data_IF_448822689501
#
_entry.id   IF_448822689501
#
_cell.length_a   1.000
_cell.length_b   1.000
_cell.length_c   1.000
_cell.angle_alpha   90.00
_cell.angle_beta   90.00
_cell.angle_gamma   90.00
#
_symmetry.space_group_name_H-M   'P 1'
#
loop_
_entity.id
_entity.type
_entity.pdbx_description
1 polymer ?
#
# COMPACT_ATOMS: atom_id res chain seq x y z
N UNK A 1 17.14 3.82 0.38
CA UNK A 1 16.66 5.57 0.25
C UNK A 1 16.48 6.17 0.71
N UNK A 2 16.71 7.37 0.45
CA UNK A 2 16.52 8.56 1.49
C UNK A 2 16.53 9.74 0.39
N UNK A 3 15.65 10.57 0.10
CA UNK A 3 14.91 11.45 -0.74
C UNK A 3 15.63 12.62 -0.25
N UNK A 4 15.19 12.67 0.96
CA UNK A 4 15.95 14.52 1.70
C UNK A 4 17.41 13.95 1.81
N UNK A 5 18.20 13.36 1.71
CA UNK A 5 20.22 13.42 1.85
C UNK A 5 19.92 12.49 2.88
N UNK A 6 21.10 12.16 3.80
CA UNK A 6 21.75 11.29 4.99
C UNK A 6 21.57 13.28 6.07
N UNK A 7 21.00 12.26 7.54
CA UNK A 7 20.80 13.58 8.44
C UNK A 7 20.58 15.19 7.81
N UNK A 8 19.67 15.01 7.48
CA UNK A 8 18.93 16.08 6.91
C UNK A 8 18.61 16.85 8.11
N UNK A 9 19.18 18.19 8.27
CA UNK A 9 18.88 19.17 9.45
C UNK A 9 17.83 19.16 10.39
N UNK A 10 16.80 20.02 9.17
CA UNK A 10 15.26 19.65 9.81
C UNK A 10 15.08 17.89 10.78
N UNK A 11 15.21 17.11 10.20
CA UNK A 11 14.91 15.69 10.74
C UNK A 11 15.39 15.50 11.56
N UNK A 12 16.81 15.57 11.96
CA UNK A 12 18.09 15.03 12.77
C UNK A 12 17.16 16.33 14.09
N UNK A 13 17.25 17.76 13.91
CA UNK A 13 16.36 18.42 15.51
C UNK A 13 14.67 17.71 15.41
N UNK A 14 13.97 17.86 14.34
CA UNK A 14 12.56 17.22 15.04
C UNK A 14 12.61 15.51 15.89
N UNK A 15 13.72 14.71 15.22
CA UNK A 15 14.00 13.80 16.40
C UNK A 15 14.66 14.03 17.40
N UNK A 16 15.52 15.28 17.64
CA UNK A 16 15.91 14.98 19.14
C UNK A 16 14.92 15.86 20.33
N UNK A 17 14.35 16.98 19.46
CA UNK A 17 13.19 17.14 19.95
C UNK A 17 12.07 16.26 20.46
N UNK A 18 11.86 15.33 19.95
CA UNK A 18 10.91 14.05 20.24
C UNK A 18 11.58 13.69 21.53
N UNK A 19 12.91 13.03 21.25
CA UNK A 19 13.13 12.63 22.68
C UNK A 19 13.36 13.19 23.80
N UNK A 20 13.31 14.86 24.02
CA UNK A 20 12.95 15.03 25.12
C UNK A 20 11.67 15.14 25.66
N UNK A 21 10.56 14.72 24.83
CA UNK A 21 9.23 14.63 25.43
C UNK A 21 8.76 12.94 25.60
N UNK A 22 9.00 12.40 24.64
CA UNK A 22 8.95 10.48 25.10
C UNK A 22 9.24 9.76 23.64
N UNK A 23 9.88 8.39 23.93
CA UNK A 23 10.40 7.61 22.79
C UNK A 23 9.19 6.98 22.02
N UNK A 24 8.19 6.13 23.02
CA UNK A 24 7.30 5.24 22.35
C UNK A 24 5.70 5.17 23.30
N UNK A 25 4.68 5.25 23.08
CA UNK A 25 3.58 5.51 23.98
C UNK A 25 2.31 4.65 23.49
N UNK A 26 2.72 3.44 22.39
CA UNK A 26 1.97 2.53 21.51
C UNK A 26 0.60 3.62 21.67
N UNK A 27 0.56 3.89 20.09
CA UNK A 27 -0.32 4.92 19.76
C UNK A 27 -1.66 4.42 19.78
N UNK A 28 -1.95 2.65 20.21
CA UNK A 28 -3.65 2.01 20.01
C UNK A 28 -3.84 2.46 21.23
N UNK A 29 -2.88 2.93 23.16
CA UNK A 29 -2.65 2.72 23.99
C UNK A 29 -3.02 4.36 24.11
N UNK A 30 -2.24 5.12 24.19
CA UNK A 30 -2.00 6.92 24.87
C UNK A 30 -1.39 7.34 23.32
N UNK A 31 -2.40 7.79 22.09
CA UNK A 31 -2.46 8.65 21.17
C UNK A 31 -1.41 9.80 21.27
N UNK A 32 -0.87 10.13 20.08
CA UNK A 32 -0.18 11.13 20.46
C UNK A 32 -0.52 12.19 18.92
N UNK A 33 -0.45 13.37 18.70
CA UNK A 33 -0.76 14.65 17.32
C UNK A 33 -0.20 13.92 16.70
N UNK A 34 1.85 13.74 16.82
CA UNK A 34 2.32 13.64 15.24
C UNK A 34 1.60 12.32 14.83
N UNK A 35 1.05 11.38 14.95
CA UNK A 35 0.40 10.59 14.36
C UNK A 35 -0.76 11.14 13.86
N UNK A 36 -1.69 11.61 14.03
CA UNK A 36 -3.08 12.00 13.71
C UNK A 36 -2.61 13.31 12.32
N UNK A 37 -1.65 14.63 12.74
CA UNK A 37 -1.32 15.26 11.85
C UNK A 37 -0.59 14.48 10.49
N UNK A 38 0.24 13.17 11.08
CA UNK A 38 0.47 13.23 9.59
C UNK A 38 0.44 12.67 8.76
N UNK A 39 -1.04 11.33 9.59
CA UNK A 39 -2.41 11.14 8.81
C UNK A 39 -2.56 12.28 8.14
N UNK A 40 -3.54 13.23 8.54
CA UNK A 40 -4.32 13.97 7.87
C UNK A 40 -3.75 14.20 6.52
N UNK A 41 -2.14 15.01 6.96
CA UNK A 41 -1.58 15.22 5.53
C UNK A 41 -0.79 14.56 4.64
N UNK A 42 -0.90 13.61 4.85
CA UNK A 42 -1.23 12.29 4.04
C UNK A 42 -2.39 11.98 3.35
N UNK A 43 -3.60 12.33 3.94
CA UNK A 43 -4.89 11.96 3.83
C UNK A 43 -5.25 12.59 2.21
N UNK A 44 -4.54 14.27 2.46
CA UNK A 44 -4.99 15.39 1.76
C UNK A 44 -3.96 15.69 0.59
N UNK A 45 -2.77 15.01 0.44
CA UNK A 45 -1.91 14.68 -0.49
C UNK A 45 -1.77 13.59 -1.36
N UNK A 46 -2.56 12.42 -1.04
CA UNK A 46 -2.66 10.88 -1.71
C UNK A 46 -3.52 10.89 -2.53
N UNK A 47 -3.48 10.99 -3.95
CA UNK A 47 -4.37 10.64 -4.96
C UNK A 47 -5.51 9.81 -4.96
N UNK A 48 -5.59 10.14 -3.63
CA UNK A 48 -7.40 8.66 -3.75
C UNK A 48 -8.59 9.30 -3.94
N UNK A 49 -9.76 8.73 -4.10
CA UNK A 49 -10.77 9.84 -4.56
C UNK A 49 -11.67 9.34 -3.07
N UNK A 50 -12.53 10.85 -3.00
CA UNK A 50 -12.90 11.15 -1.85
C UNK A 50 -12.19 11.34 -0.48
N UNK A 51 -12.99 10.77 0.99
CA UNK A 51 -12.37 10.88 1.85
C UNK A 51 -11.52 9.69 2.17
N UNK A 52 -10.32 10.32 2.46
CA UNK A 52 -8.86 9.16 2.79
C UNK A 52 -9.19 8.75 4.55
N UNK A 53 -8.34 7.91 4.76
CA UNK A 53 -7.65 7.78 6.32
C UNK A 53 -6.36 6.81 5.71
N UNK A 54 -5.99 7.25 6.89
CA UNK A 54 -4.10 6.51 7.00
C UNK A 54 -3.60 5.76 8.54
N UNK A 55 -3.14 4.48 7.93
CA UNK A 55 -2.72 4.21 9.81
C UNK A 55 -0.99 3.77 9.12
N UNK A 56 -0.43 3.78 10.26
CA UNK A 56 1.00 3.67 9.77
C UNK A 56 1.31 2.30 10.90
N UNK A 57 2.17 1.74 10.14
CA UNK A 57 3.17 1.08 10.33
C UNK A 57 4.94 0.79 10.38
N UNK A 58 5.65 -0.27 10.67
CA UNK A 58 7.02 0.01 10.49
C UNK A 58 7.78 0.00 9.30
N UNK A 59 7.28 -1.09 8.96
CA UNK A 59 8.10 -1.61 7.25
C UNK A 59 7.37 -1.51 5.85
N UNK A 60 7.56 -0.96 5.35
CA UNK A 60 6.96 -1.06 3.97
C UNK A 60 6.29 -2.72 3.65
N UNK A 61 6.69 -3.99 3.97
CA UNK A 61 6.48 -5.28 4.82
C UNK A 61 5.00 -4.99 4.99
N UNK A 62 5.00 -4.53 6.15
CA UNK A 62 4.30 -4.75 7.05
C UNK A 62 2.81 -3.48 6.71
N UNK A 63 3.06 -2.46 5.54
CA UNK A 63 1.86 -1.53 5.29
C UNK A 63 1.44 -2.40 4.16
N UNK A 64 2.29 -3.24 3.16
CA UNK A 64 1.82 -4.03 2.07
C UNK A 64 0.99 -5.60 2.67
N UNK A 65 1.17 -6.28 3.65
CA UNK A 65 0.55 -7.15 4.73
C UNK A 65 -1.10 -6.11 5.19
N UNK A 66 -0.85 -5.29 5.55
CA UNK A 66 -2.09 -4.68 5.96
C UNK A 66 -3.20 -3.85 5.18
N UNK A 67 -2.20 -3.31 4.14
CA UNK A 67 -3.53 -3.18 2.69
C UNK A 67 -4.23 -4.68 1.95
N UNK A 68 -3.39 -5.70 2.45
CA UNK A 68 -3.95 -6.81 1.83
C UNK A 68 -4.95 -6.93 2.35
N UNK A 69 -4.25 -7.31 4.33
CA UNK A 69 -5.47 -7.30 5.56
C UNK A 69 -7.01 -5.94 5.15
N UNK A 70 -6.81 -5.16 4.63
CA UNK A 70 -7.68 -3.84 4.55
C UNK A 70 -8.32 -4.81 3.48
N UNK A 71 -7.83 -4.85 2.33
CA UNK A 71 -8.86 -5.35 1.19
C UNK A 71 -9.27 -6.75 0.95
N UNK A 72 -8.77 -7.67 2.04
CA UNK A 72 -9.94 -9.15 2.16
C UNK A 72 -10.80 -8.57 3.60
N UNK A 73 -10.97 -8.13 3.76
CA UNK A 73 -11.51 -7.19 5.33
C UNK A 73 -12.71 -6.85 4.44
N UNK A 74 -12.57 -5.63 3.67
CA UNK A 74 -13.32 -5.11 2.73
C UNK A 74 -14.45 -5.78 1.66
N UNK A 75 -13.70 -6.55 0.86
CA UNK A 75 -13.99 -7.15 -0.34
C UNK A 75 -14.70 -8.87 0.56
N UNK A 76 -14.54 -9.39 1.33
CA UNK A 76 -14.94 -10.89 1.82
C UNK A 76 -14.11 -11.70 0.91
N UNK A 77 -13.56 -11.44 0.04
CA UNK A 77 -12.50 -12.23 -0.58
C UNK A 77 -11.00 -12.27 -0.63
N UNK A 78 -10.90 -13.47 -0.98
CA UNK A 78 -9.32 -14.34 -0.40
C UNK A 78 -8.55 -13.70 -1.67
N UNK A 79 -8.42 -13.81 -2.55
CA UNK A 79 -7.41 -13.37 -4.23
C UNK A 79 -6.94 -12.35 -4.16
N UNK A 80 -5.48 -12.30 -4.36
CA UNK A 80 -4.58 -11.37 -4.65
C UNK A 80 -4.07 -11.62 -5.77
N UNK A 81 -4.02 -10.50 -6.54
CA UNK A 81 -2.84 -10.64 -8.06
C UNK A 81 -1.79 -9.40 -8.02
N UNK A 82 -1.04 -10.12 -8.45
CA UNK A 82 0.25 -9.33 -8.90
C UNK A 82 0.93 -9.50 -9.77
N UNK A 83 2.20 -9.12 -9.82
CA UNK A 83 2.91 -9.28 -11.41
C UNK A 83 4.66 -9.80 -10.81
N UNK A 84 4.45 -10.33 -12.04
CA UNK A 84 6.10 -11.00 -12.36
C UNK A 84 7.15 -9.66 -11.93
N UNK A 85 8.24 -9.86 -11.65
CA UNK A 85 8.76 -8.60 -11.42
C UNK A 85 8.95 -7.97 -10.41
N UNK A 86 7.42 -7.75 -9.44
CA UNK A 86 7.48 -7.01 -8.51
C UNK A 86 8.23 -7.66 -7.14
N UNK A 87 8.00 -6.12 -6.20
CA UNK A 87 9.00 -6.54 -5.03
C UNK A 87 8.21 -5.72 -4.16
N UNK A 88 7.52 -6.50 -3.05
CA UNK A 88 6.47 -6.86 -2.15
C UNK A 88 6.72 -6.12 -0.41
N UNK A 89 8.19 -7.34 -0.46
CA UNK A 89 8.86 -7.59 1.04
C UNK A 89 9.13 -8.51 1.08
N UNK A 90 9.93 -8.90 2.57
CA UNK A 90 10.00 -10.31 2.51
C UNK A 90 9.70 -10.70 3.76
N UNK A 91 8.60 -10.59 4.22
CA UNK A 91 7.11 -11.25 4.95
C UNK A 91 6.95 -12.43 4.15
N UNK A 92 6.12 -13.38 4.93
CA UNK A 92 5.78 -14.76 4.34
C UNK A 92 4.55 -14.07 3.49
N UNK A 93 3.40 -13.07 3.76
CA UNK A 93 2.83 -13.31 2.32
C UNK A 93 3.39 -12.15 1.34
N UNK A 94 3.84 -11.38 1.69
CA UNK A 94 4.80 -9.96 0.80
C UNK A 94 6.11 -11.06 -0.11
N UNK A 95 6.15 -11.90 0.50
CA UNK A 95 7.19 -12.79 -0.47
C UNK A 95 6.51 -13.22 -1.46
N UNK A 96 5.52 -13.95 -0.88
CA UNK A 96 3.90 -14.48 -1.84
C UNK A 96 3.65 -13.79 -2.48
N UNK A 97 3.27 -12.02 -2.28
CA UNK A 97 3.42 -11.14 -3.63
C UNK A 97 4.44 -11.04 -4.69
N UNK A 98 6.15 -11.04 -3.74
CA UNK A 98 7.16 -11.08 -4.88
C UNK A 98 7.22 -12.03 -5.99
N UNK A 99 7.18 -11.43 -7.07
CA UNK A 99 7.23 -11.96 -8.77
C UNK A 99 8.83 -12.32 -8.78
N UNK A 100 9.80 -12.56 -7.84
CA UNK A 100 11.05 -12.78 -8.45
C UNK A 100 11.24 -13.82 -7.37
N UNK A 101 11.88 -15.04 -7.86
CA UNK A 101 11.98 -16.14 -7.09
C UNK A 101 14.07 -15.99 -6.70
N UNK A 102 14.90 -15.91 -6.98
CA UNK A 102 16.15 -15.59 -6.75
C UNK A 102 16.28 -14.29 -6.38
N UNK A 103 17.09 -13.58 -5.26
CA UNK A 103 17.28 -14.18 -3.80
C UNK A 103 16.23 -14.65 -2.99
N UNK A 104 14.77 -13.89 -3.43
CA UNK A 104 13.79 -13.51 -2.28
C UNK A 104 13.09 -14.80 -1.53
N UNK A 105 12.85 -15.66 -2.22
CA UNK A 105 11.70 -17.03 -2.34
C UNK A 105 12.29 -18.48 -2.02
N UNK A 106 13.88 -18.70 -2.85
CA UNK A 106 14.44 -20.04 -2.40
C UNK A 106 14.87 -20.03 -1.04
N UNK A 107 14.16 -21.21 -0.88
CA UNK A 107 14.34 -21.94 0.45
C UNK A 107 13.32 -21.62 1.81
N UNK A 108 12.44 -20.70 1.33
CA UNK A 108 11.46 -19.95 2.29
C UNK A 108 9.64 -20.53 2.39
N UNK A 109 9.68 -21.44 1.38
CA UNK A 109 8.41 -22.11 1.09
C UNK A 109 8.22 -23.10 2.29
N UNK A 110 6.44 -23.49 2.17
CA UNK A 110 5.38 -22.74 1.37
C UNK A 110 4.85 -21.38 1.75
N UNK A 111 4.85 -20.31 0.61
CA UNK A 111 4.17 -19.45 1.33
C UNK A 111 2.45 -19.17 1.00
N UNK A 112 1.98 -17.83 1.60
CA UNK A 112 0.70 -17.96 1.64
C UNK A 112 -0.09 -18.40 0.58
N UNK A 113 -1.34 -19.11 0.19
CA UNK A 113 -2.22 -19.70 -1.09
C UNK A 113 -2.96 -18.25 -1.66
N UNK A 114 -3.90 -18.49 -2.37
CA UNK A 114 -4.66 -17.25 -3.26
C UNK A 114 -3.78 -16.26 -3.86
N UNK A 115 -2.86 -16.42 -4.27
CA UNK A 115 -1.90 -15.18 -4.50
C UNK A 115 -1.65 -15.74 -6.64
N UNK A 116 -1.14 -14.86 -7.33
CA UNK A 116 -1.73 -15.12 -8.40
C UNK A 116 -0.73 -14.09 -9.28
N UNK A 117 0.17 -14.24 -10.02
CA UNK A 117 1.01 -13.33 -11.09
C UNK A 117 0.65 -13.40 -11.86
N UNK A 118 0.57 -12.27 -12.24
CA UNK A 118 -0.28 -11.49 -14.20
C UNK A 118 1.48 -11.14 -14.83
N UNK A 119 1.40 -11.25 -16.13
CA UNK A 119 2.46 -10.24 -16.36
C UNK A 119 2.49 -8.88 -16.59
N UNK A 120 3.79 -8.32 -15.98
CA UNK A 120 3.85 -7.16 -15.98
C UNK A 120 4.34 -6.45 -17.31
N UNK A 121 3.54 -5.14 -18.39
CA UNK A 121 4.20 -4.69 -19.11
C UNK A 121 5.78 -4.62 -19.41
N UNK A 122 6.92 -4.82 -20.34
CA UNK A 122 7.93 -4.58 -20.45
C UNK A 122 8.59 -4.34 -21.83
N UNK A 123 8.30 -2.95 -22.43
CA UNK A 123 8.95 -3.08 -23.62
C UNK A 123 10.10 -3.67 -24.18
N UNK A 124 11.06 -3.64 -22.96
CA UNK A 124 12.42 -3.85 -23.75
C UNK A 124 12.75 -5.55 -23.84
N UNK A 125 11.76 -6.31 -22.97
CA UNK A 125 11.14 -8.18 -22.60
C UNK A 125 10.24 -8.09 -23.91
N UNK A 126 9.47 -6.98 -24.79
CA UNK A 126 9.12 -7.62 -25.65
C UNK A 126 7.58 -7.55 -25.50
N UNK A 127 6.96 -7.65 -24.18
CA UNK A 127 5.83 -7.77 -23.27
C UNK A 127 5.11 -6.53 -23.47
N UNK A 128 3.57 -6.59 -24.28
CA UNK A 128 2.93 -5.32 -24.49
C UNK A 128 1.81 -5.42 -23.52
N UNK A 129 1.20 -4.21 -23.50
CA UNK A 129 0.13 -4.06 -22.47
C UNK A 129 -1.57 -5.19 -23.01
N UNK A 130 -1.18 -5.86 -23.96
CA UNK A 130 -2.19 -6.67 -23.91
C UNK A 130 -1.82 -7.88 -23.72
N UNK A 131 -0.05 -8.30 -24.17
CA UNK A 131 0.26 -9.31 -23.31
C UNK A 131 0.08 -9.64 -21.89
N UNK A 132 -0.02 -8.35 -20.94
CA UNK A 132 -0.14 -8.94 -19.78
C UNK A 132 -1.75 -8.44 -19.21
N UNK A 133 -2.60 -7.52 -20.13
CA UNK A 133 -4.10 -8.10 -20.04
C UNK A 133 -4.63 -9.34 -20.28
N UNK A 134 -4.11 -10.04 -21.32
CA UNK A 134 -4.18 -11.30 -21.74
C UNK A 134 -4.16 -12.14 -20.17
N UNK A 135 -3.08 -11.86 -19.68
CA UNK A 135 -2.47 -13.02 -18.66
C UNK A 135 -3.29 -13.01 -17.51
N UNK A 136 -4.27 -11.36 -17.44
CA UNK A 136 -5.32 -12.03 -16.23
C UNK A 136 -6.20 -12.23 -16.99
N UNK A 137 -6.54 -12.06 -17.71
CA UNK A 137 -7.68 -12.87 -18.73
C UNK A 137 -7.36 -14.02 -18.67
N UNK A 138 -6.18 -15.18 -18.11
CA UNK A 138 -5.92 -16.30 -18.19
C UNK A 138 -6.12 -16.49 -16.88
N UNK A 139 -5.68 -16.06 -15.87
CA UNK A 139 -5.97 -15.98 -14.12
C UNK A 139 -7.47 -16.11 -13.96
N UNK A 140 -7.94 -15.49 -14.42
CA UNK A 140 -9.60 -15.61 -14.55
C UNK A 140 -10.68 -16.58 -14.93
N UNK A 141 -9.72 -17.08 -15.92
CA UNK A 141 -10.30 -18.04 -16.99
C UNK A 141 -10.03 -19.47 -16.17
N UNK A 142 -8.53 -19.95 -15.24
CA UNK A 142 -7.72 -21.01 -14.89
C UNK A 142 -7.49 -20.69 -13.51
N UNK A 143 -7.54 -19.76 -12.93
CA UNK A 143 -7.06 -20.08 -11.86
C UNK A 143 -7.82 -19.44 -10.40
N UNK A 144 -8.38 -18.30 -10.77
CA UNK A 144 -9.70 -17.94 -9.66
C UNK A 144 -10.58 -16.78 -10.35
N UNK A 145 -12.10 -16.80 -9.47
CA UNK A 145 -12.89 -16.46 -10.56
C UNK A 145 -12.52 -14.55 -10.23
N UNK A 146 -13.50 -13.75 -11.00
CA UNK A 146 -13.09 -12.40 -10.40
C UNK A 146 -13.85 -11.69 -9.46
N UNK A 147 -14.69 -12.43 -8.58
CA UNK A 147 -15.58 -12.51 -7.70
C UNK A 147 -15.05 -12.79 -6.28
N UNK A 148 -14.15 -13.65 -6.44
CA UNK A 148 -13.10 -14.01 -5.35
C UNK A 148 -11.89 -13.30 -5.08
N UNK A 149 -11.63 -12.35 -5.91
CA UNK A 149 -10.45 -11.03 -6.02
C UNK A 149 -10.55 -10.37 -5.02
N UNK A 150 -9.58 -10.07 -4.28
CA UNK A 150 -9.87 -8.84 -2.65
C UNK A 150 -9.31 -7.66 -3.73
N UNK A 151 -8.00 -7.47 -4.13
CA UNK A 151 -7.69 -6.86 -4.63
C UNK A 151 -6.03 -7.08 -6.02
N UNK A 152 -6.02 -6.17 -6.70
CA UNK A 152 -4.67 -6.24 -7.78
C UNK A 152 -3.68 -5.15 -6.96
N UNK A 153 -2.15 -5.82 -6.88
CA UNK A 153 -1.47 -5.09 -6.58
C UNK A 153 -0.40 -4.87 -7.30
N UNK A 154 0.00 -3.30 -7.21
CA UNK A 154 1.05 -3.33 -8.32
C UNK A 154 1.86 -2.06 -8.14
N UNK A 155 2.95 -2.05 -8.22
CA UNK A 155 4.02 -1.12 -8.67
C UNK A 155 3.81 -0.24 -9.30
N UNK A 156 3.76 1.05 -9.29
CA UNK A 156 3.45 2.07 -10.64
C UNK A 156 4.19 2.31 -11.58
N UNK A 157 5.73 2.13 -10.92
CA UNK A 157 7.17 1.65 -11.63
C UNK A 157 7.67 0.83 -10.87
N UNK A 158 8.01 -0.27 -11.56
CA UNK A 158 9.17 -1.28 -10.94
C UNK A 158 9.95 -1.09 -10.31
N UNK A 159 10.34 -1.23 -8.82
CA UNK A 159 11.71 -0.73 -8.32
C UNK A 159 12.91 -1.78 -8.83
N UNK A 160 12.70 -3.61 -7.66
CA UNK A 160 13.56 -4.71 -7.52
C UNK A 160 13.55 -5.30 -9.04
N UNK A 161 12.58 -4.89 -10.12
CA UNK A 161 11.86 -5.38 -11.25
C UNK A 161 12.70 -4.79 -12.32
N UNK A 162 13.50 -3.76 -12.41
CA UNK A 162 14.14 -3.42 -13.36
C UNK A 162 13.63 -1.59 -13.97
N UNK A 163 12.85 -0.95 -12.67
CA UNK A 163 12.56 0.50 -13.36
C UNK A 163 11.66 0.41 -14.03
N UNK A 164 10.57 -0.74 -14.32
CA UNK A 164 9.83 -1.12 -15.39
C UNK A 164 8.41 -0.11 -15.25
N UNK A 165 8.09 0.69 -16.05
CA UNK A 165 7.22 1.92 -16.06
C UNK A 165 5.87 1.05 -16.22
N UNK A 166 4.98 1.54 -15.29
CA UNK A 166 3.39 0.88 -16.15
C UNK A 166 3.13 1.23 -17.12
N UNK A 167 2.40 1.13 -18.47
CA UNK A 167 1.68 2.26 -19.05
C UNK A 167 0.87 2.70 -18.92
N UNK A 168 0.43 4.03 -19.26
CA UNK A 168 -1.05 4.65 -18.99
C UNK A 168 -2.27 4.01 -19.47
N UNK A 169 -2.44 3.41 -20.74
CA UNK A 169 -3.08 2.09 -20.68
C UNK A 169 -3.63 1.01 -20.39
N UNK A 170 -2.15 0.54 -19.57
CA UNK A 170 -2.29 -0.56 -18.64
C UNK A 170 -2.77 -0.36 -17.59
N UNK A 171 -2.65 1.10 -16.68
CA UNK A 171 -3.50 1.48 -15.54
C UNK A 171 -4.61 2.00 -15.93
N UNK A 172 -5.23 2.49 -17.07
CA UNK A 172 -6.67 2.50 -17.31
C UNK A 172 -7.25 1.21 -17.06
N UNK A 173 -6.62 0.41 -17.76
CA UNK A 173 -7.25 -1.01 -18.07
C UNK A 173 -7.77 -1.78 -16.57
N UNK A 174 -6.28 -1.96 -15.95
CA UNK A 174 -6.35 -2.26 -14.85
C UNK A 174 -7.77 -1.63 -13.70
N UNK A 175 -7.60 -0.23 -13.81
CA UNK A 175 -8.55 0.59 -13.18
C UNK A 175 -10.07 -0.12 -13.64
N UNK A 176 -10.40 -0.17 -14.79
CA UNK A 176 -11.90 -0.40 -15.55
C UNK A 176 -12.09 -1.81 -15.27
N UNK A 177 -10.97 -2.74 -15.37
CA UNK A 177 -11.32 -3.92 -14.78
C UNK A 177 -11.55 -4.20 -13.17
N UNK A 178 -10.61 -3.76 -12.35
CA UNK A 178 -11.29 -3.42 -11.16
C UNK A 178 -12.92 -2.83 -10.44
N UNK A 179 -12.90 -1.86 -11.45
CA UNK A 179 -14.58 -1.68 -11.04
C UNK A 179 -15.33 -2.31 -11.32
N UNK A 180 -15.29 -2.98 -12.40
CA UNK A 180 -16.06 -3.66 -13.55
C UNK A 180 -16.50 -5.44 -12.37
N UNK A 181 -15.32 -5.19 -11.84
CA UNK A 181 -15.32 -6.55 -11.07
C UNK A 181 -15.43 -5.83 -9.69
N UNK A 182 -15.81 -5.50 -8.53
CA UNK A 182 -15.71 -4.49 -7.86
C UNK A 182 -13.88 -4.98 -6.89
N UNK A 183 -13.24 -5.17 -7.63
CA UNK A 183 -11.50 -6.02 -7.08
C UNK A 183 -11.51 -4.44 -6.64
N UNK A 184 -10.29 -4.46 -5.49
CA UNK A 184 -9.74 -2.83 -4.98
C UNK A 184 -7.96 -2.86 -5.59
N UNK A 185 -8.27 -1.91 -6.29
CA UNK A 185 -6.43 -1.51 -6.79
C UNK A 185 -5.61 -0.65 -6.16
N UNK A 186 -4.57 -1.25 -5.81
CA UNK A 186 -3.52 -1.21 -4.57
C UNK A 186 -2.08 -0.87 -4.87
N UNK A 187 -1.80 0.40 -5.27
CA UNK A 187 -0.59 0.95 -5.78
C UNK A 187 0.43 0.96 -4.81
N UNK A 188 1.32 0.38 -4.47
CA UNK A 188 2.85 -0.15 -3.86
C UNK A 188 3.51 1.49 -4.20
N UNK A 189 4.04 2.13 -3.29
CA UNK A 189 4.34 3.75 -3.39
C UNK A 189 5.57 3.80 -2.65
N UNK A 190 5.93 2.05 -1.81
CA UNK A 190 6.82 2.31 -1.30
C UNK A 190 8.37 2.64 -1.66
N UNK A 191 8.73 2.69 -2.56
CA UNK A 191 10.02 2.61 -3.49
C UNK A 191 9.42 4.44 -4.12
N UNK A 192 8.08 4.40 -4.88
CA UNK A 192 7.99 5.31 -5.52
C UNK A 192 7.61 6.59 -5.63
N UNK A 193 7.15 6.71 -3.76
CA UNK A 193 6.75 7.98 -3.18
C UNK A 193 7.68 8.77 -2.86
N UNK A 194 7.57 9.70 -2.24
CA UNK A 194 8.02 10.70 -1.38
C UNK A 194 9.20 11.75 -2.62
N UNK A 195 8.18 12.15 -4.00
CA UNK A 195 8.97 13.11 -4.93
C UNK A 195 9.93 12.39 -5.95
N UNK A 196 10.15 11.02 -5.16
CA UNK A 196 11.34 10.09 -6.29
C UNK A 196 10.61 10.17 -7.90
N UNK A 197 9.64 10.11 -8.37
CA UNK A 197 9.02 10.62 -9.64
C UNK A 197 9.10 11.99 -9.97
N UNK A 198 9.93 13.07 -9.34
CA UNK A 198 9.02 14.13 -9.69
C UNK A 198 7.72 15.15 -9.33
N UNK A 199 7.29 13.68 -8.72
CA UNK A 199 5.84 14.15 -8.05
C UNK A 199 5.69 13.52 -6.65
N UNK A 200 4.86 14.12 -5.65
CA UNK A 200 5.01 13.57 -4.56
C UNK A 200 4.82 12.10 -4.73
N UNK A 201 3.77 11.02 -5.05
CA UNK A 201 3.38 9.88 -6.08
C UNK A 201 3.61 9.67 -6.39
N UNK A 202 4.12 8.35 -7.26
CA UNK A 202 4.19 8.67 -9.02
C UNK A 202 2.92 8.30 -9.58
N UNK A 203 1.47 7.75 -8.59
CA UNK A 203 0.14 7.38 -9.09
C UNK A 203 -0.23 8.78 -9.62
N UNK A 204 0.47 10.10 -8.97
CA UNK A 204 -0.06 11.97 -9.77
C UNK A 204 0.18 11.83 -11.04
N UNK A 205 1.16 11.12 -11.66
CA UNK A 205 1.34 10.94 -13.25
C UNK A 205 0.14 10.29 -14.03
N UNK A 206 -0.91 9.96 -13.32
CA UNK A 206 -2.05 8.67 -13.85
C UNK A 206 -3.22 9.46 -13.26
N UNK A 207 -4.40 9.82 -14.66
CA UNK A 207 -5.37 9.93 -14.02
C UNK A 207 -6.09 9.01 -13.02
N UNK A 208 -5.90 7.16 -13.01
CA UNK A 208 -6.39 6.71 -12.47
C UNK A 208 -6.30 6.45 -10.90
N UNK A 209 -7.04 6.53 -10.16
CA UNK A 209 -7.29 6.41 -8.50
C UNK A 209 -7.41 5.45 -8.10
N UNK A 210 -6.07 4.86 -7.41
CA UNK A 210 -6.19 3.49 -6.53
C UNK A 210 -7.32 3.97 -5.31
N UNK A 211 -7.23 2.36 -5.20
CA UNK A 211 -8.58 2.42 -3.62
C UNK A 211 -7.87 1.96 -2.35
N UNK A 212 -6.22 1.66 -2.44
CA UNK A 212 -5.62 2.04 -1.58
C UNK A 212 -3.87 2.31 -2.18
N UNK A 213 -3.31 2.98 -1.25
CA UNK A 213 -1.54 2.74 -1.38
C UNK A 213 -0.79 2.59 -0.10
N UNK A 214 0.05 1.88 -0.31
CA UNK A 214 1.18 1.53 0.91
C UNK A 214 2.58 2.79 0.48
N UNK A 215 3.31 2.68 1.59
CA UNK A 215 4.31 3.86 1.97
C UNK A 215 5.06 3.66 2.67
N UNK A 216 6.42 3.79 2.78
CA UNK A 216 7.36 3.74 3.28
C UNK A 216 9.36 4.23 2.82
N UNK A 217 9.67 3.62 3.32
CA UNK A 217 11.29 3.84 2.91
C UNK A 217 11.73 5.60 3.07
N UNK A 218 11.26 6.79 2.13
CA UNK A 218 11.41 7.81 2.38
C UNK A 218 10.86 8.48 2.77
N UNK A 219 9.51 8.03 3.35
CA UNK A 219 8.29 8.66 4.04
C UNK A 219 8.76 9.67 5.88
N UNK A 220 10.03 8.55 6.33
CA UNK A 220 10.37 9.44 7.68
C UNK A 220 12.17 9.50 7.30
N UNK A 221 12.80 9.79 6.47
CA UNK A 221 13.95 10.46 5.99
C UNK A 221 14.87 9.50 6.38
N UNK A 222 14.18 8.25 6.57
CA UNK A 222 15.56 7.17 7.53
C UNK A 222 15.32 6.51 8.37
N UNK A 223 14.30 7.34 9.17
CA UNK A 223 13.62 6.49 10.29
C UNK A 223 12.52 5.24 9.86
N UNK A 224 12.28 4.02 10.89
CA UNK A 224 11.47 3.02 10.36
C UNK A 224 9.75 4.16 10.99
N UNK A 225 9.66 4.18 9.24
CA UNK A 225 8.02 4.38 8.80
C UNK A 225 7.22 3.86 7.72
N UNK A 226 6.07 3.31 7.57
CA UNK A 226 5.65 3.21 6.75
C UNK A 226 3.91 2.81 7.32
N UNK A 227 2.87 3.39 6.23
CA UNK A 227 1.73 3.30 6.22
C UNK A 227 0.81 2.61 5.30
N UNK A 228 -0.30 2.81 5.20
CA UNK A 228 -1.56 2.40 4.23
C UNK A 228 -2.15 4.10 4.21
N UNK A 229 -2.55 4.41 2.87
CA UNK A 229 -3.61 4.89 2.60
C UNK A 229 -4.63 4.76 2.06
N UNK A 230 -5.58 5.30 2.03
CA UNK A 230 -6.98 4.57 0.81
C UNK A 230 -8.17 5.29 1.42
N UNK A 231 -9.44 4.99 0.69
CA UNK A 231 -10.47 5.41 0.89
C UNK A 231 -11.45 5.01 2.29
N UNK A 232 -11.34 6.04 2.81
CA UNK A 232 -12.27 6.05 4.60
C UNK A 232 -13.25 4.84 4.44
N UNK A 233 -13.99 4.18 3.53
CA UNK A 233 -14.75 3.03 4.01
C UNK A 233 -14.43 1.75 3.65
N UNK A 234 -13.13 1.54 2.70
CA UNK A 234 -12.36 0.58 2.59
C UNK A 234 -11.35 0.48 4.03
N UNK A 235 -10.65 1.65 4.20
CA UNK A 235 -10.21 1.48 5.65
C UNK A 235 -10.47 1.10 6.72
N UNK A 236 -11.54 1.51 7.20
CA UNK A 236 -12.72 1.27 7.61
C UNK A 236 -13.19 -0.34 8.53
N UNK A 237 -13.01 -0.68 7.01
CA UNK A 237 -13.75 -2.41 7.32
C UNK A 237 -13.03 -3.37 8.04
N UNK A 238 -12.01 -3.39 8.57
CA UNK A 238 -11.46 -4.72 9.44
C UNK A 238 -12.39 -4.03 10.98
N UNK A 239 -12.13 -4.93 11.80
CA UNK A 239 -12.78 -4.94 12.87
C UNK A 239 -12.14 -4.02 13.92
N UNK A 240 -12.58 -3.27 14.40
CA UNK A 240 -11.57 -2.41 15.36
C UNK A 240 -11.22 -3.28 16.41
N UNK A 241 -9.84 -2.91 16.98
CA UNK A 241 -9.30 -3.54 17.82
C UNK A 241 -9.97 -3.13 19.03
N UNK A 242 -10.96 -4.05 19.99
CA UNK A 242 -11.48 -3.83 20.88
C UNK A 242 -10.76 -4.51 22.34
N UNK A 243 -9.99 -3.84 23.22
CA UNK A 243 -9.99 -4.17 24.47
C UNK A 243 -11.05 -3.84 25.59
N UNK A 244 -12.04 -3.39 25.13
CA UNK A 244 -13.35 -2.91 25.37
C UNK A 244 -14.95 -3.05 24.76
N UNK A 245 -15.15 -3.55 25.28
CA UNK A 245 -17.18 -3.11 24.50
C UNK A 245 -17.38 -1.64 24.27
N UNK A 246 -17.98 -1.25 23.32
CA UNK A 246 -18.20 -0.45 23.07
C UNK A 246 -18.73 0.95 24.15
N UNK A 247 -18.05 1.37 24.86
CA UNK A 247 -18.32 2.54 25.67
C UNK A 247 -19.21 3.90 25.31
N UNK A 248 -20.44 3.52 25.88
CA UNK A 248 -21.44 4.63 25.41
C UNK A 248 -20.80 6.12 25.20
N UNK A 249 -20.60 6.56 24.21
CA UNK A 249 -20.23 7.87 23.77
C UNK A 249 -20.63 9.05 24.54
N UNK A 250 -19.75 9.19 25.56
CA UNK A 250 -19.79 10.19 26.55
C UNK A 250 -18.71 11.06 26.47
N UNK A 251 -18.11 12.29 26.17
CA UNK A 251 -17.32 13.35 26.36
C UNK A 251 -15.95 12.89 25.99
N UNK A 252 -15.39 12.57 24.65
CA UNK A 252 -14.37 13.58 24.49
C UNK A 252 -14.61 13.74 22.81
N UNK A 253 -15.14 15.24 22.94
CA UNK A 253 -15.23 15.60 21.47
C UNK A 253 -13.95 16.04 20.65
N UNK A 254 -13.24 14.94 19.79
CA UNK A 254 -12.10 15.07 18.80
C UNK A 254 -13.06 15.62 17.55
N UNK A 255 -13.10 16.61 16.96
CA UNK A 255 -13.80 16.53 15.70
C UNK A 255 -13.69 15.21 14.48
N UNK A 256 -15.38 15.19 14.05
CA UNK A 256 -15.68 14.19 13.18
C UNK A 256 -14.77 13.83 12.19
N UNK A 257 -13.57 14.60 11.81
CA UNK A 257 -12.77 14.77 10.60
C UNK A 257 -11.48 13.17 11.14
N UNK A 258 -11.18 13.11 12.20
CA UNK A 258 -9.62 12.60 12.57
C UNK A 258 -9.48 11.90 13.22
N UNK A 259 -10.56 10.66 12.73
CA UNK A 259 -10.49 9.24 12.97
C UNK A 259 -10.03 8.61 12.05
N UNK A 260 -8.49 8.56 12.45
CA UNK A 260 -6.97 7.21 12.40
C UNK A 260 -7.71 6.11 12.85
N UNK A 261 -7.61 5.19 12.37
CA UNK A 261 -7.57 3.64 12.87
C UNK A 261 -6.17 3.48 13.82
N UNK A 262 -7.53 2.19 14.91
CA UNK A 262 -6.87 1.79 16.08
C UNK A 262 -7.07 0.31 15.65
#
# INVERSE_FOLDING_TARGET
>A
MLNTGHRHPKVVAAVAEQLQAFTHTAYQIVPYESYVSLAERINDLAPIDGPAKTAFFTTGAEAVENAVKIARAYTGRPGLITFGGGFHGRTFMTMALTGKVAPYKIGFGPFPGSVYHGVYPNAAHGVTTADALKSLERIFKADIAPDQVAAIILEPIQGEGGFNVAPADFMQALRDLCDTHGILLIADEVQTGFARTGKLFAMQHYEVKPDLMTMAKSLAGGFPLSGVVGRAEVMDAPAQAGWAEPMPVTRWRWPRRTRCWM
#
